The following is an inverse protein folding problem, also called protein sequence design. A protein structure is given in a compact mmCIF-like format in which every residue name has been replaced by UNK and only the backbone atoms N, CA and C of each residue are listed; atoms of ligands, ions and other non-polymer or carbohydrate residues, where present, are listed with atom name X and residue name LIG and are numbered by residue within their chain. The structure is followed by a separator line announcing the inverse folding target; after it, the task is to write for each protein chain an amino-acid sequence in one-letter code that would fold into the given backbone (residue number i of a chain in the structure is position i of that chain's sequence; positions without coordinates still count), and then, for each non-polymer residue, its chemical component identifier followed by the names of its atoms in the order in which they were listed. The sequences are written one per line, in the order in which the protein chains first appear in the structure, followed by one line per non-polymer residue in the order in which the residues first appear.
data_IF_045875881313
#
_entry.id   IF_045875881313
#
_cell.length_a   1.000
_cell.length_b   1.000
_cell.length_c   1.000
_cell.angle_alpha   90.00
_cell.angle_beta   90.00
_cell.angle_gamma   90.00
#
_symmetry.space_group_name_H-M   'P 1'
#
loop_
_entity.id
_entity.type
_entity.pdbx_description
1 polymer ?
#
# COMPACT_ATOMS: atom_id res chain seq x y z
N UNK A 1 -23.93 12.47 58.28
CA UNK A 1 -23.12 11.72 57.31
C UNK A 1 -23.92 11.12 56.10
N UNK A 2 -24.91 10.92 55.85
CA UNK A 2 -25.13 10.69 54.31
C UNK A 2 -24.62 12.25 53.24
N UNK A 3 -24.95 13.31 53.63
CA UNK A 3 -24.37 14.63 53.04
C UNK A 3 -23.15 15.04 52.66
N UNK A 4 -22.25 14.24 53.65
CA UNK A 4 -20.58 14.56 53.55
C UNK A 4 -20.32 13.56 52.88
N UNK A 5 -20.34 12.47 52.10
CA UNK A 5 -20.24 11.39 51.21
C UNK A 5 -20.82 12.11 50.23
N UNK A 6 -21.96 12.43 49.79
CA UNK A 6 -22.44 13.22 48.28
C UNK A 6 -21.83 14.25 47.56
N UNK A 7 -21.05 15.18 48.88
CA UNK A 7 -20.15 16.51 48.67
C UNK A 7 -18.84 15.76 48.18
N UNK A 8 -18.84 14.34 49.09
CA UNK A 8 -17.24 13.83 48.66
C UNK A 8 -16.95 13.45 47.06
N UNK A 9 -18.45 12.90 47.32
CA UNK A 9 -18.50 12.22 45.70
C UNK A 9 -18.50 13.16 44.71
N UNK A 10 -18.94 13.57 44.98
CA UNK A 10 -19.35 15.38 43.86
C UNK A 10 -17.88 15.73 43.38
N UNK A 11 -17.19 16.09 44.16
CA UNK A 11 -15.86 16.63 44.58
C UNK A 11 -14.43 15.53 43.54
N UNK A 12 -15.09 14.10 43.78
CA UNK A 12 -14.21 13.49 43.44
C UNK A 12 -14.70 13.21 41.32
N UNK A 13 -15.68 13.14 41.45
CA UNK A 13 -16.64 12.72 40.00
C UNK A 13 -16.18 14.03 39.06
N UNK A 14 -16.24 15.57 39.75
CA UNK A 14 -16.04 16.81 39.00
C UNK A 14 -14.11 17.05 38.73
N UNK A 15 -13.39 16.53 39.87
CA UNK A 15 -11.89 17.33 39.73
C UNK A 15 -11.57 15.93 38.77
N UNK A 16 -11.45 14.72 38.69
CA UNK A 16 -10.90 13.76 38.01
C UNK A 16 -10.65 13.34 36.42
N UNK A 17 -12.37 13.78 35.97
CA UNK A 17 -12.51 13.45 34.65
C UNK A 17 -12.23 14.70 33.98
N UNK A 18 -11.52 15.75 33.98
CA UNK A 18 -11.69 16.49 32.87
C UNK A 18 -10.19 16.64 32.50
N UNK A 19 -9.13 15.88 33.81
CA UNK A 19 -7.80 15.84 33.10
C UNK A 19 -7.55 14.18 32.56
N UNK A 20 -8.78 13.85 32.73
CA UNK A 20 -8.74 12.33 31.85
C UNK A 20 -9.02 12.33 30.65
N UNK A 21 -9.88 13.07 30.01
CA UNK A 21 -10.23 13.29 28.26
C UNK A 21 -8.88 13.26 27.65
N UNK A 22 -7.95 13.95 28.43
CA UNK A 22 -6.41 14.59 27.77
C UNK A 22 -5.71 13.15 28.05
N UNK A 23 -5.65 12.07 29.31
CA UNK A 23 -5.41 11.15 28.90
C UNK A 23 -5.83 10.03 28.38
N UNK A 24 -6.60 10.17 27.88
CA UNK A 24 -7.16 9.11 26.67
C UNK A 24 -6.73 9.74 25.64
N UNK A 25 -6.31 10.20 25.05
CA UNK A 25 -5.99 10.85 23.75
C UNK A 25 -4.12 10.20 23.84
N UNK A 26 -3.90 10.37 24.85
CA UNK A 26 -2.32 9.53 24.93
C UNK A 26 -2.17 7.82 25.56
N UNK A 27 -3.50 7.54 25.41
CA UNK A 27 -3.28 5.85 26.02
C UNK A 27 -4.05 5.34 24.43
N UNK A 28 -3.32 4.59 23.82
CA UNK A 28 -3.81 3.82 22.80
C UNK A 28 -4.51 2.59 23.17
N UNK A 29 -5.88 3.12 23.35
CA UNK A 29 -7.06 1.67 23.91
C UNK A 29 -7.81 1.34 23.17
N UNK A 30 -7.91 -0.21 23.36
CA UNK A 30 -8.74 -1.06 22.16
C UNK A 30 -10.09 -0.02 21.83
N UNK A 31 -10.90 -0.69 20.87
CA UNK A 31 -12.42 -0.64 20.98
C UNK A 31 -13.12 -1.20 21.62
N UNK A 32 -12.64 -2.34 22.71
CA UNK A 32 -13.54 -2.98 23.57
C UNK A 32 -13.18 -2.21 24.97
N UNK A 33 -12.45 -1.65 25.19
CA UNK A 33 -11.97 -1.28 26.55
C UNK A 33 -12.63 0.02 26.21
N UNK A 34 -12.77 1.16 25.06
CA UNK A 34 -13.30 2.25 25.07
C UNK A 34 -15.04 2.38 25.33
N UNK A 35 -15.46 0.80 24.81
CA UNK A 35 -16.99 0.30 25.08
C UNK A 35 -17.32 0.29 26.32
N UNK A 36 -16.45 -0.70 26.91
CA UNK A 36 -16.77 -0.59 28.72
C UNK A 36 -16.47 0.65 29.29
N UNK A 37 -15.95 1.53 28.98
CA UNK A 37 -15.89 2.70 29.65
C UNK A 37 -16.86 3.54 28.97
N UNK A 38 -17.42 3.56 27.80
CA UNK A 38 -18.63 4.22 27.96
C UNK A 38 -20.04 3.52 28.59
N UNK A 39 -19.89 2.18 28.61
CA UNK A 39 -21.00 1.47 29.17
C UNK A 39 -20.99 2.13 31.36
N UNK A 40 -19.66 2.02 31.57
CA UNK A 40 -19.27 2.51 33.03
C UNK A 40 -19.78 3.59 33.33
N UNK A 41 -19.31 4.70 32.63
CA UNK A 41 -20.52 6.32 32.29
C UNK A 41 -21.89 6.43 32.07
N UNK A 42 -22.14 5.71 31.25
CA UNK A 42 -23.56 5.61 31.13
C UNK A 42 -24.35 4.93 32.48
N UNK A 43 -23.96 4.29 33.32
CA UNK A 43 -24.13 3.76 34.51
C UNK A 43 -24.13 4.51 35.71
N UNK A 44 -23.06 5.68 35.62
CA UNK A 44 -22.39 6.32 36.47
C UNK A 44 -23.51 7.97 36.10
N UNK A 45 -24.30 7.90 35.24
CA UNK A 45 -24.87 9.16 34.85
C UNK A 45 -26.50 8.43 35.45
N UNK A 46 -26.63 7.33 35.22
CA UNK A 46 -27.84 6.56 36.00
C UNK A 46 -27.54 7.26 37.46
N UNK A 47 -26.92 6.52 38.10
CA UNK A 47 -26.49 6.82 39.64
C UNK A 47 -26.67 8.26 39.97
N UNK A 48 -26.32 9.04 39.26
CA UNK A 48 -26.05 10.68 39.57
C UNK A 48 -27.79 11.33 39.30
N UNK A 49 -28.34 10.79 38.04
CA UNK A 49 -29.80 10.95 38.24
C UNK A 49 -30.85 10.28 39.02
N UNK A 50 -30.50 9.27 39.68
CA UNK A 50 -30.94 8.59 40.62
C UNK A 50 -30.73 9.06 42.12
N UNK A 51 -29.73 9.29 42.63
CA UNK A 51 -28.80 9.44 43.72
C UNK A 51 -29.66 11.27 44.10
N UNK A 52 -29.46 12.23 43.48
CA UNK A 52 -29.39 13.87 43.56
C UNK A 52 -30.51 13.91 43.41
N UNK A 53 -31.73 14.50 44.63
CA UNK A 53 -32.97 14.86 44.55
C UNK A 53 -33.07 16.05 43.35
N UNK A 54 -34.53 16.85 43.05
CA UNK A 54 -34.38 18.08 42.67
C UNK A 54 -33.95 19.03 43.78
N UNK A 55 -34.45 19.27 44.79
CA UNK A 55 -34.21 20.12 45.75
C UNK A 55 -34.07 19.32 47.29
N UNK A 56 -33.77 19.49 48.28
CA UNK A 56 -32.92 19.50 49.37
C UNK A 56 -33.64 20.44 50.44
N UNK A 57 -34.51 19.81 51.26
CA UNK A 57 -34.76 20.99 52.60
C UNK A 57 -34.17 20.11 53.96
N UNK A 58 -33.25 21.73 54.52
CA UNK A 58 -32.67 21.62 55.37
C UNK A 58 -33.16 22.83 56.71
N UNK A 59 -33.66 22.24 57.51
CA UNK A 59 -34.63 22.83 58.60
C UNK A 59 -34.90 23.84 58.16
N UNK A 60 -34.72 25.34 58.33
CA UNK A 60 -35.84 26.39 57.56
C UNK A 60 -35.07 27.14 56.38
N UNK A 61 -33.70 26.26 55.50
CA UNK A 61 -33.65 26.36 54.00
C UNK A 61 -33.78 25.26 53.00
N UNK A 62 -34.53 26.46 52.40
CA UNK A 62 -34.72 25.27 51.17
C UNK A 62 -33.61 25.45 49.66
N UNK A 63 -32.85 24.43 49.29
CA UNK A 63 -31.70 23.90 48.70
C UNK A 63 -32.24 23.53 47.21
N UNK A 64 -31.93 24.34 46.12
CA UNK A 64 -32.27 23.61 44.81
C UNK A 64 -31.40 23.10 44.48
N UNK A 65 -30.87 21.52 43.97
CA UNK A 65 -29.87 21.21 43.71
C UNK A 65 -29.95 20.41 42.28
N UNK A 66 -31.32 20.48 41.38
CA UNK A 66 -31.42 20.52 39.82
C UNK A 66 -30.22 21.45 38.90
N UNK A 67 -29.60 22.18 39.41
CA UNK A 67 -28.20 22.46 38.65
C UNK A 67 -27.05 21.99 38.72
N UNK A 68 -26.77 21.54 40.13
CA UNK A 68 -25.77 20.82 40.37
C UNK A 68 -26.23 19.23 39.64
N UNK A 69 -27.15 18.33 39.56
CA UNK A 69 -27.81 17.22 38.76
C UNK A 69 -27.21 17.36 37.02
N UNK A 70 -28.22 18.18 37.21
CA UNK A 70 -27.76 19.06 35.59
C UNK A 70 -26.83 18.53 34.79
N UNK A 71 -25.88 19.36 35.45
CA UNK A 71 -24.02 20.01 35.32
C UNK A 71 -23.44 18.71 35.21
N UNK A 72 -23.37 17.41 35.98
CA UNK A 72 -22.64 16.25 36.35
C UNK A 72 -23.31 15.22 35.34
N UNK A 73 -24.96 15.32 35.09
CA UNK A 73 -25.52 14.61 33.57
C UNK A 73 -24.95 15.13 32.40
N UNK A 74 -24.72 16.61 32.42
CA UNK A 74 -23.83 16.78 30.98
C UNK A 74 -22.67 16.28 30.67
N UNK A 75 -22.00 16.74 32.41
CA UNK A 75 -21.03 15.94 32.25
C UNK A 75 -20.54 14.50 31.64
N UNK A 76 -21.42 13.73 31.94
CA UNK A 76 -21.08 12.23 31.83
C UNK A 76 -21.50 12.56 30.48
N UNK A 77 -22.40 13.17 30.15
CA UNK A 77 -23.00 12.91 28.77
C UNK A 77 -21.84 13.45 27.60
N UNK A 78 -21.15 14.39 27.83
CA UNK A 78 -19.97 14.98 27.21
C UNK A 78 -19.05 14.31 27.05
N UNK A 79 -18.52 13.35 27.91
CA UNK A 79 -17.15 12.60 28.54
C UNK A 79 -17.85 11.32 27.50
N UNK A 80 -18.89 10.74 27.73
CA UNK A 80 -19.49 9.76 26.17
C UNK A 80 -19.11 9.73 25.21
N UNK A 81 -20.09 11.22 24.58
CA UNK A 81 -19.38 11.67 23.55
C UNK A 81 -18.30 11.65 22.76
N UNK A 82 -17.17 12.35 23.92
CA UNK A 82 -15.82 12.25 23.43
C UNK A 82 -14.99 10.82 23.54
N UNK A 83 -15.11 10.07 24.44
CA UNK A 83 -14.97 8.67 23.48
C UNK A 83 -15.12 7.83 22.30
N UNK A 84 -16.56 8.10 22.24
CA UNK A 84 -17.02 7.36 21.15
C UNK A 84 -16.55 8.75 19.64
N UNK A 85 -16.22 9.96 19.94
CA UNK A 85 -15.62 10.55 19.01
C UNK A 85 -14.17 10.00 18.47
N UNK A 86 -13.61 9.93 19.98
CA UNK A 86 -12.50 8.93 20.20
C UNK A 86 -12.38 7.31 19.22
N UNK A 87 -13.52 6.54 19.27
CA UNK A 87 -13.28 5.54 19.01
C UNK A 87 -13.36 5.61 17.34
N UNK A 88 -14.27 6.14 17.01
CA UNK A 88 -14.51 7.42 15.49
C UNK A 88 -13.08 8.01 14.56
N UNK A 89 -12.48 8.36 15.26
CA UNK A 89 -11.44 8.88 14.89
C UNK A 89 -10.04 7.66 14.75
N UNK A 90 -10.26 6.74 15.86
CA UNK A 90 -9.31 5.75 15.46
C UNK A 90 -9.84 4.70 14.43
N UNK A 91 -10.91 4.60 14.27
CA UNK A 91 -11.31 3.70 13.19
C UNK A 91 -11.16 4.15 11.95
N UNK A 92 -11.69 5.61 11.39
CA UNK A 92 -11.11 6.42 10.51
C UNK A 92 -9.82 6.35 10.36
N UNK A 93 -8.80 6.67 11.33
CA UNK A 93 -7.39 6.45 10.84
C UNK A 93 -7.12 4.97 10.33
N UNK A 94 -7.34 3.66 10.68
CA UNK A 94 -7.45 2.40 10.18
C UNK A 94 -7.96 2.62 9.34
N UNK A 95 -9.22 2.31 8.76
CA UNK A 95 -9.43 2.81 7.60
C UNK A 95 -8.67 3.55 6.42
N UNK A 96 -7.97 4.60 6.42
CA UNK A 96 -7.56 5.02 5.82
C UNK A 96 -6.24 4.42 5.71
N UNK A 97 -5.49 3.96 6.62
CA UNK A 97 -3.94 3.18 6.58
C UNK A 97 -4.27 2.05 5.58
N UNK A 98 -5.15 1.31 6.10
CA UNK A 98 -5.65 0.16 4.99
C UNK A 98 -6.25 0.75 3.61
N UNK A 99 -6.90 1.34 3.63
CA UNK A 99 -6.95 2.16 2.08
C UNK A 99 -5.55 2.61 1.37
N UNK A 100 -4.62 3.09 1.35
CA UNK A 100 -3.54 3.81 1.48
C UNK A 100 -2.42 2.55 1.06
N UNK A 101 -2.52 1.61 1.61
CA UNK A 101 -1.87 0.11 1.42
C UNK A 101 -2.49 -0.39 -0.11
N UNK A 102 -3.47 -0.37 -0.25
CA UNK A 102 -4.19 -1.04 -1.12
C UNK A 102 -4.34 0.00 -2.63
N UNK A 103 -3.91 1.42 -2.29
CA UNK A 103 -3.75 2.54 -3.20
C UNK A 103 -2.27 2.24 -4.13
N UNK A 104 -1.77 1.98 -3.02
CA UNK A 104 -0.27 1.48 -3.42
C UNK A 104 -0.16 0.30 -4.97
N UNK A 105 -0.92 -0.83 -3.95
CA UNK A 105 -0.86 -2.28 -5.54
C UNK A 105 -1.77 -1.55 -6.66
N UNK A 106 -3.07 -0.37 -6.06
CA UNK A 106 -3.51 -0.48 -7.53
C UNK A 106 -2.78 0.83 -8.23
N UNK A 107 -1.84 1.67 -7.32
CA UNK A 107 -0.93 2.72 -8.62
C UNK A 107 0.13 1.66 -9.66
N UNK A 108 0.52 0.83 -8.38
CA UNK A 108 1.79 -0.20 -8.88
C UNK A 108 0.93 -0.96 -10.58
N UNK A 109 -0.25 -1.70 -10.28
CA UNK A 109 -1.35 -2.17 -11.15
C UNK A 109 -1.33 -1.08 -12.38
N UNK A 110 -1.33 0.04 -12.07
CA UNK A 110 -1.45 1.03 -13.26
C UNK A 110 -0.21 1.07 -14.36
N UNK A 111 1.24 1.09 -13.51
CA UNK A 111 1.99 0.83 -14.51
C UNK A 111 2.03 -0.10 -15.55
N UNK A 112 2.64 0.62 -17.11
CA UNK A 112 2.55 -0.02 -18.16
C UNK A 112 4.23 -0.94 -18.48
N UNK A 113 4.53 -2.16 -18.67
CA UNK A 113 6.25 -2.73 -18.43
C UNK A 113 5.99 -2.15 -19.95
N UNK A 114 7.29 -1.42 -20.38
CA UNK A 114 8.08 -1.46 -21.62
C UNK A 114 8.73 -2.31 -21.86
N UNK A 115 8.86 -3.35 -21.76
CA UNK A 115 9.88 -4.79 -21.80
C UNK A 115 9.56 -6.10 -21.78
N UNK A 116 10.09 -7.12 -21.77
CA UNK A 116 9.08 -8.24 -21.77
C UNK A 116 10.31 -8.93 -20.45
N UNK A 117 11.02 -8.24 -20.11
CA UNK A 117 11.39 -8.30 -18.69
C UNK A 117 10.82 -7.64 -17.36
N UNK A 118 10.46 -6.91 -17.54
CA UNK A 118 9.33 -5.90 -16.89
C UNK A 118 8.03 -6.32 -16.83
N UNK A 119 7.38 -7.01 -18.04
CA UNK A 119 6.28 -7.15 -17.74
C UNK A 119 6.23 -9.39 -16.73
N UNK A 120 7.43 -9.66 -17.37
CA UNK A 120 7.45 -11.19 -16.25
C UNK A 120 7.54 -11.06 -15.12
N UNK A 121 8.33 -9.64 -14.29
CA UNK A 121 8.37 -9.39 -13.21
C UNK A 121 6.89 -8.61 -12.73
N UNK A 122 6.32 -8.04 -13.44
CA UNK A 122 4.94 -7.76 -13.06
C UNK A 122 3.88 -9.11 -13.18
N UNK A 123 4.13 -9.69 -13.54
CA UNK A 123 3.24 -11.60 -13.44
C UNK A 123 3.82 -12.15 -11.96
N UNK A 124 4.76 -12.20 -12.25
CA UNK A 124 5.29 -12.25 -10.91
C UNK A 124 4.87 -11.80 -9.56
N UNK A 125 5.24 -10.80 -9.41
CA UNK A 125 4.45 -9.68 -8.92
C UNK A 125 3.15 -9.57 -8.43
N UNK A 126 1.99 -9.96 -9.35
CA UNK A 126 0.92 -10.30 -9.39
C UNK A 126 0.59 -11.17 -8.78
N UNK A 127 1.33 -12.53 -8.94
CA UNK A 127 0.84 -13.49 -7.71
C UNK A 127 0.55 -13.67 -7.02
N UNK A 128 1.37 -12.53 -6.43
CA UNK A 128 1.75 -12.54 -4.48
C UNK A 128 0.55 -11.57 -4.03
N UNK A 129 -0.13 -10.88 -5.27
CA UNK A 129 -1.51 -9.86 -4.42
C UNK A 129 -2.47 -10.66 -3.76
N UNK A 130 -2.67 -11.94 -3.77
CA UNK A 130 -4.25 -12.77 -3.62
C UNK A 130 -3.85 -12.76 -2.01
N UNK A 131 -2.32 -13.09 -1.76
CA UNK A 131 -2.03 -13.57 -0.37
C UNK A 131 -2.13 -12.38 0.34
N UNK A 132 -1.65 -11.07 -0.35
CA UNK A 132 -1.51 -9.76 0.56
C UNK A 132 -3.17 -9.56 1.00
N UNK A 133 -4.15 -9.70 -0.27
CA UNK A 133 -5.58 -9.31 0.07
C UNK A 133 -6.00 -10.13 1.10
N UNK A 134 -5.46 -10.99 1.57
CA UNK A 134 -6.09 -12.20 2.30
C UNK A 134 -5.39 -11.60 3.48
N UNK A 135 -4.06 -11.38 3.99
CA UNK A 135 -4.15 -10.70 5.21
C UNK A 135 -4.27 -9.39 5.57
N UNK A 136 -4.85 -8.59 4.55
CA UNK A 136 -5.58 -7.50 4.75
C UNK A 136 -6.74 -7.52 4.89
N UNK A 137 -7.52 -8.71 4.57
CA UNK A 137 -9.22 -8.77 5.05
C UNK A 137 -9.37 -9.52 6.26
N UNK A 138 -8.50 -9.23 6.89
CA UNK A 138 -8.39 -9.69 8.51
C UNK A 138 -8.46 -8.66 9.56
N UNK A 139 -7.52 -7.41 9.02
CA UNK A 139 -7.89 -6.48 9.39
C UNK A 139 -9.02 -5.94 8.88
N UNK A 140 -9.53 -5.91 7.80
CA UNK A 140 -10.64 -4.86 7.48
C UNK A 140 -12.16 -5.80 8.70
N UNK A 141 -11.98 -7.40 8.69
CA UNK A 141 -12.67 -7.68 9.48
C UNK A 141 -13.22 -7.48 10.82
N UNK A 142 -11.52 -7.52 11.20
CA UNK A 142 -11.24 -6.72 12.96
C UNK A 142 -12.70 -5.20 12.70
N UNK A 143 -11.62 -4.43 12.16
CA UNK A 143 -12.27 -3.10 11.85
C UNK A 143 -13.84 -3.08 11.62
N UNK A 144 -14.57 -4.20 10.99
CA UNK A 144 -15.99 -3.95 11.00
C UNK A 144 -16.42 -4.51 12.13
N UNK A 145 -15.87 -5.26 12.62
CA UNK A 145 -16.48 -5.27 14.62
C UNK A 145 -16.59 -4.35 15.24
N UNK A 146 -15.25 -3.46 15.09
CA UNK A 146 -15.18 -2.73 16.06
C UNK A 146 -16.17 -0.92 15.50
N UNK A 147 -16.35 -1.08 14.27
CA UNK A 147 -17.50 -0.07 14.08
C UNK A 147 -19.18 -0.72 14.10
N UNK A 148 -18.88 -2.17 14.85
CA UNK A 148 -20.27 -2.95 14.89
C UNK A 148 -20.47 -2.20 16.28
N UNK A 149 -19.60 -2.04 17.16
CA UNK A 149 -19.49 -1.69 18.49
C UNK A 149 -19.96 0.09 18.62
N UNK A 150 -19.68 0.75 17.71
CA UNK A 150 -20.19 2.43 17.83
C UNK A 150 -21.53 2.39 17.22
N UNK A 151 -21.82 1.02 16.26
CA UNK A 151 -23.56 1.21 15.32
C UNK A 151 -24.50 1.15 17.03
N UNK A 152 -23.95 0.14 18.10
CA UNK A 152 -24.31 -0.39 19.41
C UNK A 152 -24.99 1.11 20.30
N UNK A 153 -24.16 2.32 20.15
CA UNK A 153 -24.11 3.52 20.96
C UNK A 153 -25.29 4.68 20.49
N UNK A 154 -25.65 4.10 19.27
CA UNK A 154 -26.41 5.60 17.99
C UNK A 154 -25.78 6.31 17.64
N UNK A 155 -24.19 6.12 17.61
CA UNK A 155 -23.42 7.01 17.00
C UNK A 155 -23.82 7.60 15.81
N UNK A 156 -23.77 8.98 15.58
CA UNK A 156 -24.33 9.25 14.01
C UNK A 156 -22.83 9.43 13.25
N UNK A 157 -22.30 8.59 12.31
CA UNK A 157 -21.14 8.60 11.75
C UNK A 157 -21.53 9.97 10.75
N UNK A 158 -20.10 10.64 10.71
CA UNK A 158 -20.34 11.71 9.51
C UNK A 158 -20.34 10.58 8.02
N UNK A 159 -20.86 11.74 6.91
CA UNK A 159 -20.44 11.29 5.58
C UNK A 159 -18.97 10.46 5.38
N UNK A 160 -18.39 11.29 5.32
CA UNK A 160 -16.70 10.64 4.93
C UNK A 160 -16.59 9.93 5.72
N UNK A 161 -16.69 9.52 6.99
CA UNK A 161 -16.10 8.63 7.85
C UNK A 161 -16.86 6.94 7.20
N UNK A 162 -18.33 7.14 6.97
CA UNK A 162 -19.47 6.32 6.60
C UNK A 162 -18.76 5.80 4.73
N UNK A 163 -18.17 6.58 3.90
CA UNK A 163 -17.88 6.55 2.88
C UNK A 163 -16.49 5.92 2.96
N UNK A 164 -15.74 6.18 4.41
CA UNK A 164 -13.87 5.44 3.96
C UNK A 164 -13.84 3.96 4.52
N UNK A 165 -15.16 3.65 5.61
CA UNK A 165 -15.34 2.21 6.06
C UNK A 165 -15.94 1.76 4.67
N UNK A 166 -16.69 1.99 3.66
CA UNK A 166 -17.08 1.56 3.02
C UNK A 166 -16.13 0.84 2.06
N UNK A 167 -15.16 2.16 1.42
CA UNK A 167 -14.48 2.04 0.56
C UNK A 167 -12.70 1.16 0.92
N UNK A 168 -12.84 1.19 2.14
CA UNK A 168 -12.21 0.44 2.65
C UNK A 168 -12.26 -1.49 2.27
N UNK A 169 -14.05 -1.47 2.67
CA UNK A 169 -14.64 -3.03 2.26
C UNK A 169 -14.41 -2.82 1.08
N UNK A 170 -14.58 -2.31 0.12
CA UNK A 170 -14.45 -2.24 -1.62
C UNK A 170 -13.32 -2.54 -1.95
N UNK A 171 -12.11 -2.11 -1.62
CA UNK A 171 -10.59 -2.33 -2.16
C UNK A 171 -10.32 -3.73 -2.56
N UNK A 172 -10.68 -4.90 -1.52
CA UNK A 172 -10.31 -6.44 -2.06
C UNK A 172 -10.86 -6.55 -3.76
N UNK A 173 -12.48 -6.56 -3.54
CA UNK A 173 -13.14 -6.81 -5.11
C UNK A 173 -12.15 -5.52 -6.12
N UNK A 174 -12.08 -4.47 -5.97
CA UNK A 174 -11.58 -3.59 -6.56
C UNK A 174 -10.14 -4.04 -7.46
N UNK A 175 -9.63 -4.49 -6.52
CA UNK A 175 -8.13 -5.20 -6.87
C UNK A 175 -8.03 -5.81 -7.75
N UNK A 176 -9.12 -6.52 -7.39
CA UNK A 176 -9.30 -7.94 -8.02
C UNK A 176 -9.68 -7.65 -9.56
N UNK A 177 -10.86 -7.03 -9.23
CA UNK A 177 -10.72 -6.58 -10.78
C UNK A 177 -9.78 -5.70 -11.33
N UNK A 178 -9.04 -4.79 -11.00
CA UNK A 178 -7.81 -4.40 -11.57
C UNK A 178 -7.09 -5.78 -12.39
N UNK A 179 -6.53 -6.62 -11.50
CA UNK A 179 -5.57 -7.88 -12.18
C UNK A 179 -6.40 -8.64 -13.04
N UNK A 180 -7.54 -8.43 -13.38
CA UNK A 180 -8.03 -9.46 -14.25
C UNK A 180 -7.59 -8.46 -15.80
N UNK A 181 -7.91 -7.34 -15.56
CA UNK A 181 -8.39 -5.85 -16.43
C UNK A 181 -6.49 -6.05 -16.82
N UNK A 182 -5.55 -5.94 -16.27
CA UNK A 182 -4.24 -5.90 -16.02
C UNK A 182 -3.43 -7.15 -16.74
N UNK A 183 -3.97 -8.37 -16.37
CA UNK A 183 -3.65 -9.60 -17.07
C UNK A 183 -3.86 -9.68 -18.23
N UNK A 184 -5.15 -9.18 -18.89
CA UNK A 184 -5.48 -8.94 -20.43
C UNK A 184 -4.51 -8.28 -21.07
N UNK A 185 -4.57 -7.17 -20.69
CA UNK A 185 -3.16 -6.13 -21.18
C UNK A 185 -2.14 -6.83 -21.54
N UNK A 186 -1.58 -7.51 -20.48
CA UNK A 186 -0.37 -7.83 -20.76
C UNK A 186 -0.08 -9.14 -21.17
N UNK A 187 -1.21 -9.93 -21.95
CA UNK A 187 -1.51 -10.99 -22.95
C UNK A 187 -1.23 -9.89 -23.77
N UNK A 188 -1.76 -8.94 -24.48
CA UNK A 188 -1.50 -7.88 -25.58
C UNK A 188 -0.17 -7.49 -25.79
N UNK A 189 0.33 -7.12 -24.94
CA UNK A 189 1.95 -6.28 -24.47
C UNK A 189 3.05 -7.38 -24.37
N UNK A 190 2.19 -8.52 -24.20
CA UNK A 190 3.52 -9.56 -24.67
C UNK A 190 3.94 -10.32 -25.86
N UNK A 191 2.59 -9.71 -26.60
CA UNK A 191 2.41 -10.12 -28.06
C UNK A 191 2.83 -9.05 -28.78
N UNK A 192 3.05 -7.84 -28.56
CA UNK A 192 3.76 -6.83 -29.00
C UNK A 192 5.04 -6.98 -28.93
N UNK A 193 5.61 -7.38 -27.72
CA UNK A 193 6.70 -7.65 -27.32
C UNK A 193 7.52 -8.57 -27.80
N UNK A 194 7.06 -9.77 -28.47
CA UNK A 194 7.15 -10.60 -29.08
C UNK A 194 7.81 -10.59 -30.71
N UNK A 195 6.85 -9.69 -31.19
CA UNK A 195 6.81 -9.21 -32.71
C UNK A 195 7.96 -8.08 -32.52
N UNK A 196 8.37 -7.08 -31.54
CA UNK A 196 8.91 -6.18 -31.45
C UNK A 196 10.66 -7.28 -31.77
N UNK A 197 10.47 -7.94 -30.41
CA UNK A 197 11.45 -8.80 -30.48
C UNK A 197 12.04 -9.85 -31.83
N UNK A 198 11.30 -10.56 -32.41
CA UNK A 198 11.42 -10.67 -34.01
C UNK A 198 12.19 -9.44 -35.07
N UNK A 199 11.52 -8.55 -35.09
CA UNK A 199 12.02 -7.32 -35.71
C UNK A 199 13.21 -6.73 -35.69
N UNK A 200 13.37 -6.94 -34.01
CA UNK A 200 14.90 -6.39 -33.52
C UNK A 200 16.40 -7.85 -33.85
N UNK A 201 15.46 -8.76 -33.74
CA UNK A 201 16.08 -9.75 -33.80
C UNK A 201 16.96 -10.03 -35.03
N UNK A 202 16.43 -9.90 -36.53
CA UNK A 202 16.23 -10.00 -37.79
C UNK A 202 17.47 -8.58 -38.03
N UNK A 203 16.63 -7.65 -37.40
CA UNK A 203 17.51 -6.48 -37.67
C UNK A 203 19.15 -6.46 -36.98
N UNK A 204 19.42 -6.70 -36.39
CA UNK A 204 20.49 -7.92 -35.49
C UNK A 204 21.40 -8.76 -36.16
N UNK A 205 20.40 -9.22 -36.78
CA UNK A 205 21.25 -10.81 -37.99
C UNK A 205 21.96 -9.86 -38.77
N UNK A 206 21.63 -8.80 -39.35
CA UNK A 206 21.77 -8.08 -40.48
C UNK A 206 23.29 -7.26 -39.93
N UNK A 207 22.62 -6.97 -38.99
CA UNK A 207 24.16 -5.98 -38.18
C UNK A 207 25.33 -6.99 -37.79
N UNK A 208 25.39 -8.23 -37.40
CA UNK A 208 25.94 -9.33 -37.68
C UNK A 208 26.55 -9.72 -38.82
N UNK A 209 25.93 -9.97 -39.73
CA UNK A 209 26.74 -10.40 -40.89
C UNK A 209 27.33 -9.13 -41.87
N UNK A 210 26.85 -7.74 -41.22
CA UNK A 210 27.65 -6.75 -42.16
C UNK A 210 28.66 -6.13 -40.90
N UNK A 211 28.77 -6.74 -39.62
CA UNK A 211 30.56 -6.84 -39.35
C UNK A 211 31.05 -8.30 -39.30
N UNK A 212 30.71 -9.21 -39.40
CA UNK A 212 31.58 -10.10 -40.21
C UNK A 212 32.09 -10.04 -41.54
N UNK A 213 31.24 -9.10 -42.72
CA UNK A 213 31.62 -8.86 -43.99
C UNK A 213 33.21 -7.64 -43.86
N UNK A 214 32.59 -6.57 -42.56
CA UNK A 214 33.56 -6.05 -42.38
C UNK A 214 35.23 -6.12 -41.85
N UNK A 215 34.92 -7.36 -40.57
CA UNK A 215 36.20 -8.32 -39.96
C UNK A 215 36.73 -9.13 -41.31
N UNK A 216 36.16 -9.72 -42.22
CA UNK A 216 36.80 -10.40 -43.60
C UNK A 216 37.65 -9.77 -44.29
N UNK A 217 37.09 -8.25 -44.62
CA UNK A 217 37.60 -7.44 -45.40
C UNK A 217 38.99 -6.64 -44.79
N UNK A 218 39.52 -6.82 -43.41
CA UNK A 218 40.27 -6.90 -42.70
C UNK A 218 41.98 -7.55 -43.62
N UNK A 219 41.46 -8.52 -43.89
CA UNK A 219 42.80 -9.44 -44.71
C UNK A 219 43.22 -8.76 -46.05
N UNK A 220 42.35 -7.92 -46.38
CA UNK A 220 42.79 -7.43 -47.59
C UNK A 220 43.89 -5.68 -47.43
N UNK A 221 43.82 -5.20 -46.14
CA UNK A 221 44.65 -4.18 -45.78
C UNK A 221 46.44 -4.91 -45.95
N UNK A 222 47.25 -4.08 -47.11
CA UNK A 222 48.35 -4.92 -47.46
C UNK A 222 49.75 -4.08 -47.25
N UNK A 223 49.32 -2.80 -47.22
CA UNK A 223 49.61 -1.10 -47.31
C UNK A 223 50.42 -0.69 -45.95
N UNK A 224 51.55 -0.93 -45.80
CA UNK A 224 52.31 -0.48 -44.51
C UNK A 224 52.31 1.04 -44.42
N UNK A 225 51.97 1.97 -44.96
CA UNK A 225 51.67 3.16 -45.06
C UNK A 225 50.48 3.67 -44.58
N UNK A 226 49.26 2.97 -44.15
CA UNK A 226 48.26 3.08 -43.71
C UNK A 226 47.83 2.54 -42.32
N UNK A 227 49.10 1.97 -41.90
CA UNK A 227 48.76 0.68 -40.83
C UNK A 227 48.48 1.93 -39.29
N UNK A 228 48.11 3.67 -39.10
CA UNK A 228 47.43 3.78 -38.60
C UNK A 228 46.16 4.00 -38.64
N UNK A 229 45.01 4.05 -39.63
CA UNK A 229 44.48 4.04 -40.03
C UNK A 229 43.41 2.76 -40.02
N UNK A 230 44.20 1.59 -40.46
CA UNK A 230 43.85 0.58 -39.90
C UNK A 230 43.93 0.12 -39.15
N UNK A 231 44.15 0.87 -37.92
CA UNK A 231 44.64 0.46 -36.61
C UNK A 231 43.31 1.02 -35.61
N UNK A 232 42.81 2.38 -36.14
CA UNK A 232 41.55 2.84 -35.85
C UNK A 232 40.56 2.41 -36.19
N UNK A 233 40.38 1.93 -37.36
CA UNK A 233 39.25 1.06 -38.04
C UNK A 233 38.92 -0.47 -37.02
N UNK A 234 40.85 -1.15 -36.50
CA UNK A 234 40.43 -2.02 -36.36
C UNK A 234 39.48 -1.83 -34.81
N UNK A 235 40.08 -0.66 -33.99
CA UNK A 235 39.25 -0.57 -32.77
C UNK A 235 38.23 0.01 -32.50
N UNK A 236 37.03 0.62 -34.30
CA UNK A 236 36.37 1.08 -34.32
C UNK A 236 35.31 -0.68 -34.15
N UNK A 237 35.80 -1.30 -35.42
CA UNK A 237 35.01 -3.01 -35.50
C UNK A 237 34.72 -3.59 -34.27
N UNK A 238 36.35 -3.50 -33.61
CA UNK A 238 36.27 -4.51 -32.49
C UNK A 238 34.88 -4.24 -31.13
N UNK A 239 35.22 -2.22 -30.80
CA UNK A 239 34.02 -1.75 -30.09
C UNK A 239 32.64 -2.51 -30.17
N UNK A 240 31.94 -2.18 -31.60
CA UNK A 240 30.54 -2.63 -32.25
C UNK A 240 31.07 -4.42 -32.43
N UNK A 241 31.57 -5.06 -32.28
CA UNK A 241 31.31 -6.40 -31.57
C UNK A 241 31.37 -6.45 -30.23
N UNK A 242 32.17 -6.16 -29.23
CA UNK A 242 31.96 -5.60 -28.03
C UNK A 242 30.22 -5.40 -27.68
N UNK A 243 29.65 -4.20 -28.05
CA UNK A 243 27.92 -3.72 -27.96
C UNK A 243 27.37 -5.09 -28.49
N UNK A 244 27.84 -5.82 -29.61
CA UNK A 244 27.11 -6.63 -30.65
C UNK A 244 27.22 -8.10 -29.42
N UNK A 245 28.26 -8.59 -28.76
CA UNK A 245 28.00 -9.48 -27.15
C UNK A 245 27.10 -9.35 -26.41
N UNK A 246 27.06 -7.81 -26.17
CA UNK A 246 26.09 -7.49 -24.75
C UNK A 246 24.64 -7.47 -25.03
N UNK A 247 24.46 -6.85 -26.41
CA UNK A 247 23.25 -7.07 -27.02
C UNK A 247 22.56 -8.59 -27.35
N UNK A 248 23.32 -9.58 -27.84
CA UNK A 248 23.12 -10.72 -27.97
C UNK A 248 22.77 -11.72 -26.16
N UNK A 249 23.57 -11.30 -25.46
CA UNK A 249 23.34 -11.80 -23.95
C UNK A 249 21.80 -11.16 -23.83
N UNK A 250 21.25 -9.78 -24.29
CA UNK A 250 20.27 -9.38 -23.49
C UNK A 250 18.68 -10.44 -24.19
N UNK A 251 18.84 -10.57 -26.07
CA UNK A 251 18.32 -12.03 -26.73
C UNK A 251 17.87 -12.97 -26.13
N UNK A 252 18.98 -13.47 -25.99
CA UNK A 252 19.09 -15.10 -25.65
C UNK A 252 17.89 -14.77 -23.83
N UNK A 253 18.39 -13.94 -23.10
CA UNK A 253 17.21 -13.44 -21.66
C UNK A 253 16.00 -13.19 -21.83
N UNK A 254 15.35 -12.59 -23.05
CA UNK A 254 14.34 -12.29 -23.73
C UNK A 254 13.86 -13.60 -24.26
N UNK A 255 14.64 -14.20 -25.34
CA UNK A 255 13.97 -15.86 -25.63
C UNK A 255 13.85 -17.19 -24.62
N UNK A 256 14.54 -16.56 -23.77
CA UNK A 256 14.39 -17.30 -22.43
C UNK A 256 12.73 -17.14 -21.74
N UNK A 257 12.46 -16.24 -21.66
CA UNK A 257 11.26 -15.29 -20.94
C UNK A 257 10.12 -15.63 -22.05
N UNK A 258 10.29 -15.23 -23.22
CA UNK A 258 9.42 -16.24 -24.11
C UNK A 258 9.06 -17.28 -24.23
N UNK A 259 10.07 -18.51 -23.69
CA UNK A 259 10.06 -19.85 -23.48
C UNK A 259 10.55 -20.65 -24.89
N UNK A 260 11.21 -19.38 -26.39
CA UNK A 260 11.99 -19.98 -26.70
C UNK A 260 13.17 -20.71 -27.26
N UNK A 261 13.49 -21.81 -27.51
CA UNK A 261 15.03 -22.52 -26.92
C UNK A 261 15.96 -21.45 -27.78
N UNK A 262 17.19 -21.36 -26.65
CA UNK A 262 17.88 -20.06 -27.02
C UNK A 262 18.77 -20.21 -28.22
N UNK A 263 18.49 -19.04 -29.14
CA UNK A 263 19.35 -19.30 -30.56
C UNK A 263 20.75 -18.87 -30.20
N UNK A 264 21.21 -20.15 -30.22
CA UNK A 264 22.95 -20.52 -29.25
C UNK A 264 23.54 -18.98 -30.38
N UNK A 265 23.72 -18.02 -30.14
CA UNK A 265 24.51 -17.05 -31.30
C UNK A 265 25.88 -17.39 -31.21
N UNK A 266 26.36 -17.86 -30.01
CA UNK A 266 27.34 -18.65 -29.70
C UNK A 266 27.75 -19.86 -30.61
N UNK A 267 26.65 -19.99 -31.61
CA UNK A 267 27.34 -20.98 -32.28
C UNK A 267 27.86 -20.66 -33.98
N UNK A 268 27.41 -19.14 -33.59
CA UNK A 268 28.31 -18.32 -35.06
C UNK A 268 29.74 -17.98 -34.05
N UNK A 269 30.31 -19.24 -34.15
CA UNK A 269 31.99 -19.23 -33.22
C UNK A 269 32.87 -18.23 -34.04
N UNK A 270 32.69 -17.35 -34.81
CA UNK A 270 33.03 -16.22 -35.62
C UNK A 270 33.09 -15.18 -34.41
N UNK A 271 32.35 -14.49 -33.57
CA UNK A 271 32.36 -13.80 -32.79
C UNK A 271 33.55 -13.52 -31.51
N UNK A 272 33.25 -14.45 -31.32
CA UNK A 272 34.49 -15.04 -29.91
C UNK A 272 35.73 -15.05 -30.16
N UNK A 273 36.34 -15.78 -31.41
CA UNK A 273 37.11 -16.27 -32.30
C UNK A 273 38.00 -14.87 -32.50
N UNK A 274 37.29 -14.06 -33.27
CA UNK A 274 37.86 -12.60 -33.25
C UNK A 274 38.04 -11.75 -32.41
N UNK A 275 37.76 -11.82 -31.61
CA UNK A 275 37.75 -10.95 -30.36
C UNK A 275 39.36 -11.22 -29.74
N UNK A 276 39.43 -13.15 -29.52
CA UNK A 276 40.52 -13.37 -28.65
C UNK A 276 42.16 -13.24 -29.94
N UNK A 277 41.40 -12.87 -31.16
CA UNK A 277 42.46 -13.08 -32.44
C UNK A 277 43.01 -11.20 -32.70
N UNK A 278 42.15 -10.65 -31.96
CA UNK A 278 42.99 -8.95 -32.16
C UNK A 278 43.48 -8.42 -30.74
N UNK A 279 43.39 -9.08 -29.98
CA UNK A 279 43.56 -8.96 -28.42
C UNK A 279 45.23 -9.33 -28.49
#
# INVERSE_FOLDING_TARGET
MKNLAIHIHIKLLCSLNWSKSRIYETQNQSALEIKLQVEKQLVEKEKVEQSIPSSIVIGPFYINTEPVRQNLTKKCKALVQALLDLLARQLRKQADQTSDEFRQIAARLYEKPNSIEELTDMREWITTIPEKLQEHQEGIDKAMSDYELIDGFFYIMSADDFNAKWTTIGWPHKIRQMITQVEKSLEEDEERFRKLQVSESAAFSDKIDTLTMMVASMASFTEINKAHEVANEVRRIYKQLLDAQTTAGTFNNRERLFGIPSTNVSSRGSLSDFAVLVA
#
